data_IF_618370641849
#
_entry.id   IF_618370641849
#
_cell.length_a   1.000
_cell.length_b   1.000
_cell.length_c   1.000
_cell.angle_alpha   90.00
_cell.angle_beta   90.00
_cell.angle_gamma   90.00
#
_symmetry.space_group_name_H-M   'P 1'
#
loop_
_entity.id
_entity.type
_entity.pdbx_description
1 polymer ?
#
# COMPACT_ATOMS: atom_id res chain seq x y z
N UNK A 1 -15.05 20.75 -14.85
CA UNK A 1 -15.13 19.88 -15.43
C UNK A 1 -13.67 18.69 -15.35
N UNK A 2 -12.53 19.10 -15.95
CA UNK A 2 -11.27 17.83 -15.82
C UNK A 2 -11.25 17.42 -14.36
N UNK A 3 -11.50 18.33 -13.14
CA UNK A 3 -11.33 17.62 -12.00
C UNK A 3 -12.36 16.75 -11.12
N UNK A 4 -13.37 17.26 -11.54
CA UNK A 4 -14.80 16.27 -11.47
C UNK A 4 -14.84 14.58 -12.38
N UNK A 5 -14.22 14.71 -12.96
CA UNK A 5 -14.08 13.75 -13.97
C UNK A 5 -12.83 12.81 -13.64
N UNK A 6 -12.03 13.43 -12.74
CA UNK A 6 -10.95 12.48 -12.44
C UNK A 6 -11.11 11.93 -10.91
N UNK A 7 -11.86 12.52 -10.00
CA UNK A 7 -12.36 12.26 -9.38
C UNK A 7 -13.80 11.35 -9.20
N UNK A 8 -14.68 11.34 -10.56
CA UNK A 8 -15.14 10.33 -10.93
C UNK A 8 -14.72 9.17 -11.23
N UNK A 9 -14.20 9.31 -12.50
CA UNK A 9 -13.20 8.36 -12.93
C UNK A 9 -12.10 7.13 -11.88
N UNK A 10 -11.80 7.35 -10.71
CA UNK A 10 -10.56 7.37 -9.47
C UNK A 10 -11.77 6.02 -9.00
N UNK A 11 -13.16 7.34 -8.22
CA UNK A 11 -13.95 6.35 -7.28
C UNK A 11 -14.66 5.09 -7.72
N UNK A 12 -14.86 5.60 -9.35
CA UNK A 12 -15.89 4.47 -10.22
C UNK A 12 -15.05 3.09 -9.92
N UNK A 13 -13.33 3.37 -10.50
CA UNK A 13 -12.43 2.59 -10.51
C UNK A 13 -12.16 1.44 -9.39
N UNK A 14 -12.32 2.36 -8.30
CA UNK A 14 -11.84 1.89 -7.00
C UNK A 14 -12.78 1.09 -6.03
N UNK A 15 -14.31 1.72 -6.53
CA UNK A 15 -15.09 1.30 -6.04
C UNK A 15 -15.88 -0.18 -6.86
N UNK A 16 -15.61 -0.63 -7.87
CA UNK A 16 -16.15 -1.79 -9.10
C UNK A 16 -14.88 -3.10 -8.21
N UNK A 17 -14.14 -3.11 -7.95
CA UNK A 17 -13.49 -4.25 -6.89
C UNK A 17 -14.65 -4.46 -5.24
N UNK A 18 -14.62 -3.34 -4.72
CA UNK A 18 -15.28 -3.89 -3.94
C UNK A 18 -16.71 -4.44 -4.02
N UNK A 19 -17.46 -3.51 -5.07
CA UNK A 19 -18.74 -3.80 -5.90
C UNK A 19 -18.85 -5.03 -5.75
N UNK A 20 -17.79 -5.94 -6.53
CA UNK A 20 -17.99 -7.07 -7.33
C UNK A 20 -17.29 -7.95 -6.12
N UNK A 21 -16.69 -7.94 -5.21
CA UNK A 21 -16.57 -8.73 -3.59
C UNK A 21 -17.75 -8.83 -3.25
N UNK A 22 -18.48 -7.56 -2.67
CA UNK A 22 -19.98 -7.62 -2.59
C UNK A 22 -20.91 -8.17 -2.77
N UNK A 23 -20.63 -9.01 -4.18
CA UNK A 23 -21.79 -9.77 -4.77
C UNK A 23 -21.15 -11.18 -5.04
N UNK A 24 -19.82 -11.65 -4.39
CA UNK A 24 -19.76 -12.40 -4.72
C UNK A 24 -20.28 -13.80 -3.99
N UNK A 25 -20.25 -14.63 -4.70
CA UNK A 25 -21.00 -16.12 -3.90
C UNK A 25 -20.27 -16.63 -2.98
N UNK A 26 -18.76 -16.29 -3.06
CA UNK A 26 -17.70 -16.85 -2.02
C UNK A 26 -18.46 -16.70 -0.68
N UNK A 27 -18.96 -15.43 -0.59
CA UNK A 27 -19.12 -14.79 0.80
C UNK A 27 -20.84 -15.55 1.65
N UNK A 28 -21.44 -16.37 1.09
CA UNK A 28 -21.89 -16.99 1.71
C UNK A 28 -22.22 -18.07 2.86
N UNK A 29 -20.82 -18.77 2.57
CA UNK A 29 -20.67 -19.93 3.87
C UNK A 29 -19.64 -19.08 4.85
N UNK A 30 -19.21 -17.79 4.23
CA UNK A 30 -18.38 -17.10 5.20
C UNK A 30 -19.34 -16.50 6.63
N UNK A 31 -18.40 -16.60 7.52
CA UNK A 31 -18.79 -16.09 9.13
C UNK A 31 -18.62 -14.37 8.65
N UNK A 32 -19.12 -13.55 9.25
CA UNK A 32 -19.21 -12.42 9.19
C UNK A 32 -17.45 -11.49 10.09
N UNK A 33 -16.77 -12.03 10.95
CA UNK A 33 -15.74 -11.63 10.96
C UNK A 33 -14.55 -12.07 9.67
N UNK A 34 -14.49 -13.13 9.02
CA UNK A 34 -14.18 -13.57 8.09
C UNK A 34 -14.18 -12.77 6.87
N UNK A 35 -14.98 -12.00 6.90
CA UNK A 35 -15.90 -11.73 5.38
C UNK A 35 -15.34 -9.79 5.80
N UNK A 36 -15.14 -9.59 7.27
CA UNK A 36 -14.84 -8.10 7.74
C UNK A 36 -13.35 -8.15 7.26
N UNK A 37 -12.28 -8.85 7.61
CA UNK A 37 -11.29 -9.44 7.24
C UNK A 37 -10.55 -9.44 6.01
N UNK A 38 -11.34 -9.94 4.74
CA UNK A 38 -11.10 -9.47 3.42
C UNK A 38 -11.54 -8.06 2.75
N UNK A 39 -12.97 -7.57 3.61
CA UNK A 39 -13.04 -6.35 2.77
C UNK A 39 -11.77 -5.25 3.32
N UNK A 40 -11.17 -5.29 4.56
CA UNK A 40 -10.49 -4.71 5.55
C UNK A 40 -9.08 -4.67 4.61
N UNK A 41 -8.60 -6.27 3.54
CA UNK A 41 -7.35 -6.48 2.96
C UNK A 41 -7.85 -5.32 1.87
N UNK A 42 -8.74 -5.30 1.17
CA UNK A 42 -9.68 -5.35 -0.17
C UNK A 42 -9.25 -3.50 0.01
N UNK A 43 -9.89 -3.27 1.21
CA UNK A 43 -9.56 -1.25 1.29
C UNK A 43 -8.32 -0.93 1.61
N UNK A 44 -7.42 -1.78 2.35
CA UNK A 44 -5.71 -1.94 2.43
C UNK A 44 -5.31 -1.60 0.68
N UNK A 45 -5.69 -2.48 -0.02
CA UNK A 45 -5.27 -2.35 -1.55
C UNK A 45 -5.57 -1.10 -2.11
N UNK A 46 -6.78 -0.86 -2.07
CA UNK A 46 -7.36 0.53 -2.58
C UNK A 46 -6.35 1.52 -2.11
N UNK A 47 -6.15 2.15 -0.85
CA UNK A 47 -5.41 2.88 -0.03
C UNK A 47 -4.19 3.13 -0.48
N UNK A 48 -3.60 2.02 -0.71
CA UNK A 48 -2.36 1.23 -1.44
C UNK A 48 -2.30 2.14 -3.05
N UNK A 49 -3.08 2.27 -3.75
CA UNK A 49 -3.64 3.16 -4.85
C UNK A 49 -3.29 4.41 -4.67
N UNK A 50 -4.44 5.25 -3.54
CA UNK A 50 -4.42 6.70 -3.66
C UNK A 50 -3.05 7.07 -2.81
N UNK A 51 -2.46 6.72 -1.60
CA UNK A 51 -1.62 6.78 -1.11
C UNK A 51 0.03 7.62 -2.06
N UNK A 52 0.07 6.63 -3.15
CA UNK A 52 1.34 7.72 -3.77
C UNK A 52 0.85 8.49 -5.17
N UNK A 53 -0.56 8.60 -5.44
CA UNK A 53 -1.17 9.80 -6.14
C UNK A 53 -1.47 11.04 -5.40
N UNK A 54 -1.31 10.78 -4.09
CA UNK A 54 -1.72 11.94 -2.92
C UNK A 54 -0.17 12.60 -2.84
N UNK A 55 1.02 12.04 -2.74
CA UNK A 55 2.26 12.18 -2.36
C UNK A 55 2.73 12.67 -3.42
N UNK A 56 2.48 12.28 -4.76
CA UNK A 56 2.76 12.93 -5.81
C UNK A 56 2.04 14.19 -6.66
N UNK A 57 0.88 14.10 -5.64
CA UNK A 57 0.20 15.81 -6.02
C UNK A 57 -0.22 15.32 -7.49
N UNK A 58 -0.72 14.22 -7.53
CA UNK A 58 -1.57 14.05 -9.26
C UNK A 58 -3.18 14.49 -9.06
N UNK A 59 -3.77 14.20 -7.79
CA UNK A 59 -5.34 14.52 -7.47
C UNK A 59 -5.45 16.22 -7.93
N UNK A 60 -6.25 16.22 -8.29
CA UNK A 60 -6.97 18.09 -8.26
C UNK A 60 -7.63 18.52 -7.08
N UNK A 61 -6.96 19.44 -7.23
CA UNK A 61 -8.39 20.48 -5.82
C UNK A 61 -7.06 20.58 -4.76
N UNK A 62 -6.65 19.51 -3.84
CA UNK A 62 -6.22 19.53 -2.76
C UNK A 62 -5.02 20.25 -2.51
N UNK A 63 -4.59 21.76 -1.54
CA UNK A 63 -2.86 21.87 -1.87
C UNK A 63 -2.08 20.63 -1.29
N UNK A 64 -1.00 21.49 -1.34
CA UNK A 64 0.04 20.11 -0.75
C UNK A 64 0.47 20.07 0.46
N UNK A 65 0.11 21.05 1.53
CA UNK A 65 -0.21 21.10 2.95
C UNK A 65 -1.64 19.92 2.61
N UNK A 66 -2.94 19.95 2.33
CA UNK A 66 -4.32 18.89 2.61
C UNK A 66 -3.24 17.51 1.91
N UNK A 67 -2.86 17.51 0.69
CA UNK A 67 -2.62 16.19 0.43
C UNK A 67 -1.67 15.52 0.87
N UNK A 68 -0.44 16.32 2.24
CA UNK A 68 0.00 15.72 3.11
C UNK A 68 -0.62 15.39 4.20
N UNK A 69 -1.62 16.08 4.43
CA UNK A 69 -2.15 15.45 5.73
C UNK A 69 -3.13 14.26 5.24
N UNK A 70 -3.67 14.22 4.43
CA UNK A 70 -4.68 13.69 3.60
C UNK A 70 -3.56 12.40 3.52
N UNK A 71 -2.88 12.35 2.61
CA UNK A 71 -1.80 11.27 2.71
C UNK A 71 -1.47 10.54 4.29
N UNK A 72 -1.17 11.26 5.65
CA UNK A 72 -1.02 10.54 6.82
C UNK A 72 -1.97 10.05 7.27
N UNK A 73 -3.10 10.69 7.31
CA UNK A 73 -4.32 10.11 7.46
C UNK A 73 -4.84 8.83 7.04
N UNK A 74 -4.84 8.83 5.33
CA UNK A 74 -4.54 7.42 4.85
C UNK A 74 -3.66 6.30 5.01
N UNK A 75 -2.46 7.15 5.48
CA UNK A 75 -1.35 5.77 5.80
C UNK A 75 -1.78 5.37 7.30
N UNK A 76 -2.52 5.98 8.00
CA UNK A 76 -2.67 5.33 9.34
C UNK A 76 -4.00 4.54 9.03
N UNK A 77 -5.14 4.68 8.38
CA UNK A 77 -6.07 3.77 7.98
C UNK A 77 -5.73 2.72 7.09
N UNK A 78 -4.49 2.70 6.47
CA UNK A 78 -3.96 1.75 5.84
C UNK A 78 -3.25 0.76 6.31
N UNK A 79 -2.63 1.28 7.60
CA UNK A 79 -2.31 0.42 9.11
C UNK A 79 -3.48 0.02 9.66
N UNK A 80 -4.81 0.70 10.10
CA UNK A 80 -5.25 -0.10 10.70
C UNK A 80 -6.26 -1.47 10.15
N UNK A 81 -6.13 -0.67 8.85
CA UNK A 81 -6.96 -1.89 7.68
C UNK A 81 -6.13 -2.90 7.66
N UNK A 82 -4.74 -3.20 7.93
CA UNK A 82 -4.08 -4.22 7.75
C UNK A 82 -4.24 -4.99 8.90
N UNK A 83 -3.92 -3.85 10.31
CA UNK A 83 -4.57 -4.71 11.68
C UNK A 83 -5.61 -5.49 11.44
N UNK A 84 -6.70 -4.75 11.11
CA UNK A 84 -8.13 -5.52 10.98
C UNK A 84 -8.38 -6.64 10.23
N UNK A 85 -7.77 -6.72 9.03
CA UNK A 85 -7.60 -7.83 8.00
C UNK A 85 -6.96 -8.85 8.80
N UNK A 86 -5.88 -9.29 9.42
CA UNK A 86 -4.51 -10.14 10.03
C UNK A 86 -5.49 -10.11 11.48
N UNK A 87 -5.84 -10.02 11.88
CA UNK A 87 -6.45 -9.79 13.44
C UNK A 87 -7.75 -10.75 13.07
N UNK A 88 -8.36 -10.26 11.89
CA UNK A 88 -10.03 -11.03 11.91
C UNK A 88 -9.30 -12.76 10.94
N UNK A 89 -8.64 -12.34 10.87
CA UNK A 89 -7.77 -14.19 10.03
C UNK A 89 -7.58 -14.61 11.04
N UNK A 90 -7.21 -14.04 11.92
CA UNK A 90 -6.07 -14.26 13.62
C UNK A 90 -7.37 -15.09 14.21
N UNK A 91 -8.79 -14.33 14.33
CA UNK A 91 -9.48 -14.74 15.24
C UNK A 91 -10.41 -15.87 14.52
N UNK A 92 -10.66 -16.18 12.79
CA UNK A 92 -11.05 -17.20 12.15
C UNK A 92 -10.36 -18.81 11.96
N UNK A 93 -9.03 -18.22 11.68
CA UNK A 93 -8.18 -19.61 11.10
C UNK A 93 -6.54 -18.90 12.11
N UNK A 94 -6.65 -18.85 13.31
CA UNK A 94 -4.88 -18.80 14.14
C UNK A 94 -3.87 -20.11 13.28
N UNK A 95 -4.24 -21.00 13.24
CA UNK A 95 -3.03 -21.69 12.86
C UNK A 95 -2.47 -21.44 11.33
N UNK A 96 -3.50 -20.78 10.49
CA UNK A 96 -2.82 -20.07 9.17
C UNK A 96 -2.10 -18.94 9.35
N UNK A 97 -2.63 -17.89 10.33
CA UNK A 97 -1.83 -17.26 10.85
C UNK A 97 -0.75 -17.39 10.90
N UNK A 98 0.23 -18.06 12.34
CA UNK A 98 0.90 -18.69 12.37
C UNK A 98 1.90 -19.35 11.64
N UNK A 99 1.28 -20.33 10.66
CA UNK A 99 2.12 -20.64 9.79
C UNK A 99 2.50 -19.38 8.44
N UNK A 100 1.66 -18.64 8.36
CA UNK A 100 1.67 -17.30 7.35
C UNK A 100 3.10 -16.57 7.98
N UNK A 101 3.16 -16.45 9.34
CA UNK A 101 4.34 -15.35 10.13
C UNK A 101 5.49 -16.08 10.66
N UNK A 102 5.09 -17.51 10.28
CA UNK A 102 6.81 -18.31 10.57
C UNK A 102 7.28 -18.92 8.99
N UNK A 103 6.36 -18.13 8.04
CA UNK A 103 6.64 -18.82 6.35
C UNK A 103 6.76 -19.79 6.46
N UNK A 104 5.77 -21.04 6.88
CA UNK A 104 5.70 -21.97 6.72
C UNK A 104 4.23 -22.92 6.34
N UNK A 105 3.62 -21.73 5.50
CA UNK A 105 2.51 -21.65 5.73
C UNK A 105 2.39 -22.70 3.99
N UNK A 106 1.57 -23.68 3.39
CA UNK A 106 2.04 -24.39 2.09
C UNK A 106 1.54 -23.28 0.82
N UNK A 107 0.71 -22.21 1.61
CA UNK A 107 -0.52 -21.20 0.39
C UNK A 107 0.97 -20.17 0.01
N UNK A 108 1.41 -20.19 -1.44
CA UNK A 108 2.16 -19.21 -1.75
C UNK A 108 1.84 -17.74 -1.67
N UNK A 109 0.69 -17.22 -1.40
CA UNK A 109 0.65 -15.77 -1.41
C UNK A 109 1.14 -15.20 0.12
N UNK A 110 1.01 -16.01 0.86
CA UNK A 110 1.26 -15.67 2.35
C UNK A 110 2.27 -15.29 2.66
N UNK A 111 3.64 -15.65 2.30
CA UNK A 111 5.00 -15.08 2.20
C UNK A 111 4.77 -13.93 2.24
N UNK A 112 4.36 -12.96 0.87
CA UNK A 112 4.24 -12.52 -0.19
C UNK A 112 2.91 -11.10 1.11
N UNK A 113 2.15 -11.58 1.27
CA UNK A 113 1.19 -11.05 2.31
C UNK A 113 1.65 -10.28 3.73
N UNK A 114 3.07 -11.29 4.24
CA UNK A 114 3.76 -11.19 5.73
C UNK A 114 4.48 -9.95 5.54
N UNK A 115 5.66 -9.95 4.28
CA UNK A 115 6.35 -9.50 4.14
C UNK A 115 5.69 -7.77 3.58
N UNK A 116 4.73 -7.53 2.83
CA UNK A 116 4.23 -6.43 2.51
C UNK A 116 3.26 -5.99 3.78
N UNK A 117 3.31 -6.64 4.92
CA UNK A 117 2.10 -6.28 6.10
C UNK A 117 3.69 -5.74 7.02
N UNK A 118 4.74 -5.80 6.94
CA UNK A 118 6.03 -5.89 7.84
C UNK A 118 6.49 -4.41 7.20
N UNK A 119 6.22 -4.26 5.79
CA UNK A 119 6.55 -3.40 5.13
C UNK A 119 5.75 -2.05 4.94
N UNK A 120 4.77 -2.32 5.40
CA UNK A 120 3.57 -1.28 5.50
C UNK A 120 3.64 -0.72 7.17
N UNK A 121 4.29 -1.55 7.67
CA UNK A 121 4.49 -0.90 9.70
C UNK A 121 5.48 -0.59 9.53
N UNK A 122 6.91 -0.62 9.10
CA UNK A 122 7.74 -0.28 9.05
C UNK A 122 8.31 1.34 8.13
N UNK A 123 7.27 1.69 7.09
CA UNK A 123 6.33 2.71 6.05
C UNK A 123 6.14 3.76 7.48
N UNK A 124 5.04 3.18 8.36
CA UNK A 124 4.20 4.12 9.38
C UNK A 124 5.76 4.60 10.09
N UNK A 125 6.46 3.32 10.88
CA UNK A 125 7.38 3.64 11.76
C UNK A 125 8.31 4.76 11.34
N UNK A 126 8.51 4.49 10.08
CA UNK A 126 9.97 5.45 9.67
C UNK A 126 8.61 6.36 9.34
N UNK A 127 7.68 6.94 8.96
CA UNK A 127 6.85 8.45 9.08
C UNK A 127 6.59 8.93 10.49
N UNK A 128 6.41 8.14 11.34
CA UNK A 128 6.59 8.70 12.74
C UNK A 128 7.65 9.40 13.18
N UNK A 129 8.78 8.49 12.82
CA UNK A 129 9.93 8.91 13.12
C UNK A 129 10.86 9.82 12.76
N UNK A 130 9.81 10.40 11.42
CA UNK A 130 10.41 11.36 10.33
C UNK A 130 11.02 12.75 10.33
N UNK A 131 11.05 13.24 11.81
CA UNK A 131 11.43 14.58 12.54
C UNK A 131 13.31 14.14 13.08
N UNK A 132 13.43 12.70 13.08
CA UNK A 132 14.54 11.92 13.77
C UNK A 132 15.48 11.84 12.74
N UNK A 133 15.54 11.49 11.47
CA UNK A 133 15.66 10.86 10.58
C UNK A 133 16.19 11.93 9.55
N UNK A 134 17.43 11.72 9.00
CA UNK A 134 17.77 12.13 8.08
C UNK A 134 17.17 12.98 6.44
N UNK A 135 16.59 13.67 6.10
CA UNK A 135 15.21 13.70 5.29
C UNK A 135 16.02 12.80 3.51
N UNK A 136 17.05 12.73 3.15
CA UNK A 136 17.45 11.92 2.01
C UNK A 136 17.22 10.70 2.13
N UNK A 137 17.54 10.25 3.83
CA UNK A 137 17.80 8.93 4.33
C UNK A 137 16.00 8.48 4.41
N UNK A 138 15.26 9.55 5.09
CA UNK A 138 13.44 9.21 5.09
C UNK A 138 13.24 8.90 3.83
N UNK A 139 13.46 9.94 2.70
CA UNK A 139 12.89 9.77 1.51
C UNK A 139 12.90 8.49 1.00
N UNK A 140 14.41 7.96 0.91
CA UNK A 140 14.87 6.84 0.08
C UNK A 140 14.90 5.56 0.92
N UNK A 141 14.68 5.75 2.40
CA UNK A 141 13.84 4.45 3.34
C UNK A 141 12.56 4.31 2.58
N UNK A 142 11.59 5.62 2.86
CA UNK A 142 10.09 5.14 3.04
C UNK A 142 9.52 5.11 1.24
N UNK A 143 10.41 5.54 0.01
CA UNK A 143 10.20 4.72 -1.22
C UNK A 143 10.59 3.42 -1.38
N UNK A 144 11.50 3.35 -0.92
CA UNK A 144 11.74 1.80 -0.68
C UNK A 144 10.68 0.87 -0.09
N UNK A 145 10.51 0.95 0.88
CA UNK A 145 9.37 0.46 1.32
C UNK A 145 8.13 0.55 1.03
N UNK A 146 7.84 1.68 0.62
CA UNK A 146 6.49 1.64 -0.61
C UNK A 146 6.77 0.80 -1.57
N UNK A 147 7.51 0.62 -2.25
CA UNK A 147 8.09 -0.04 -3.84
C UNK A 147 8.07 -1.55 -2.81
N UNK A 148 8.29 -2.03 -1.78
CA UNK A 148 8.47 -3.28 -1.28
C UNK A 148 6.68 -3.60 -1.00
N UNK A 149 6.29 -2.67 -0.57
CA UNK A 149 4.47 -2.80 -0.17
C UNK A 149 4.01 -3.46 -1.44
N UNK A 150 3.86 -2.75 -2.80
CA UNK A 150 3.12 -2.68 -3.72
C UNK A 150 3.60 -3.82 -4.59
N UNK A 151 4.88 -4.39 -5.15
CA UNK A 151 6.06 -5.25 -5.45
C UNK A 151 5.25 -6.90 -4.44
N UNK A 152 5.56 -6.85 -3.31
CA UNK A 152 4.71 -7.84 -2.42
C UNK A 152 3.30 -8.02 -2.40
N UNK A 153 2.37 -6.98 -2.21
CA UNK A 153 1.06 -6.77 -2.27
C UNK A 153 0.14 -7.51 -3.73
N UNK A 154 1.07 -7.18 -4.54
CA UNK A 154 0.48 -7.64 -5.86
C UNK A 154 0.54 -9.31 -6.32
N UNK A 155 1.48 -9.79 -5.83
CA UNK A 155 1.54 -11.47 -6.11
C UNK A 155 0.43 -12.05 -4.56
N UNK A 156 0.72 -11.41 -3.58
CA UNK A 156 -0.26 -11.72 -2.27
C UNK A 156 -1.86 -11.75 -2.80
N UNK A 157 -2.54 -10.47 -3.51
CA UNK A 157 -3.56 -10.12 -3.81
C UNK A 157 -3.72 -11.34 -5.42
N UNK A 158 -3.27 -11.33 -6.14
CA UNK A 158 -3.42 -11.82 -7.15
C UNK A 158 -3.25 -13.74 -7.38
N UNK A 159 -2.43 -14.14 -6.25
CA UNK A 159 -2.54 -15.51 -5.81
C UNK A 159 -4.03 -16.00 -5.32
N UNK A 160 -4.49 -15.37 -4.42
CA UNK A 160 -5.34 -15.66 -3.34
C UNK A 160 -7.06 -16.08 -4.65
N UNK A 161 -7.49 -17.23 -4.81
CA UNK A 161 -8.82 -17.12 -4.63
C UNK A 161 -9.57 -16.25 -3.40
N UNK A 162 -10.48 -15.38 -4.21
CA UNK A 162 -10.99 -14.68 -3.34
C UNK A 162 -12.14 -13.91 -3.79
N UNK A 163 -13.21 -13.15 -2.94
CA UNK A 163 -14.02 -12.30 -3.55
C UNK A 163 -13.85 -11.70 -4.79
N UNK A 164 -12.98 -11.14 -4.60
CA UNK A 164 -12.92 -9.88 -5.77
C UNK A 164 -12.91 -10.23 -7.77
N UNK A 165 -12.56 -11.54 -7.64
CA UNK A 165 -12.97 -11.83 -8.80
C UNK A 165 -11.87 -11.36 -9.94
N UNK A 166 -11.09 -12.27 -11.28
CA UNK A 166 -9.47 -12.14 -11.40
C UNK A 166 -9.69 -10.91 -12.41
N UNK A 167 -10.29 -9.82 -12.99
CA UNK A 167 -10.42 -9.18 -13.63
C UNK A 167 -10.56 -7.81 -12.73
N UNK A 168 -11.28 -7.55 -12.03
CA UNK A 168 -11.13 -6.45 -10.95
C UNK A 168 -9.82 -5.97 -10.10
N UNK A 169 -9.51 -7.42 -9.65
CA UNK A 169 -8.37 -7.50 -8.75
C UNK A 169 -7.09 -7.11 -9.81
N UNK A 170 -6.61 -8.00 -10.82
CA UNK A 170 -5.71 -7.47 -11.89
C UNK A 170 -5.77 -6.50 -11.91
N UNK A 171 -6.88 -5.26 -12.24
CA UNK A 171 -7.20 -4.12 -12.82
C UNK A 171 -6.25 -2.93 -11.16
N UNK A 172 -7.19 -3.34 -10.49
CA UNK A 172 -6.58 -3.17 -8.83
C UNK A 172 -5.08 -3.01 -8.67
N UNK A 173 -4.41 -4.34 -9.18
CA UNK A 173 -2.84 -4.45 -9.13
C UNK A 173 -2.31 -3.41 -9.39
N UNK A 174 -2.67 -3.67 -11.16
CA UNK A 174 -1.73 -3.14 -11.93
C UNK A 174 -1.91 -1.19 -11.89
N UNK A 175 -3.23 -0.78 -11.48
CA UNK A 175 -3.39 0.58 -10.73
C UNK A 175 -2.59 0.94 -9.68
N UNK A 176 -2.25 -0.28 -8.82
CA UNK A 176 -1.54 -0.06 -7.29
C UNK A 176 0.18 0.36 -7.93
N UNK A 177 0.71 -0.70 -8.98
CA UNK A 177 2.11 -1.01 -9.41
C UNK A 177 2.20 0.49 -10.30
N UNK A 178 1.35 1.10 -11.04
CA UNK A 178 1.63 2.10 -11.70
C UNK A 178 1.36 3.61 -11.23
N UNK A 179 0.82 3.41 -10.06
CA UNK A 179 0.62 4.56 -9.05
C UNK A 179 1.82 5.07 -8.20
N UNK A 180 2.41 3.75 -8.10
CA UNK A 180 3.82 3.77 -7.51
C UNK A 180 4.86 3.84 -8.27
N UNK A 181 5.11 3.59 -9.61
CA UNK A 181 5.98 3.47 -10.99
C UNK A 181 5.78 5.07 -10.90
N UNK A 182 4.87 5.87 -11.16
CA UNK A 182 4.32 7.47 -11.46
C UNK A 182 4.90 8.29 -10.49
N UNK A 183 4.62 8.04 -8.83
CA UNK A 183 5.13 8.62 -8.10
C UNK A 183 6.68 9.03 -7.65
N UNK A 184 7.30 7.40 -8.26
CA UNK A 184 8.68 7.31 -7.60
C UNK A 184 9.43 8.13 -9.03
N UNK A 185 8.94 8.38 -10.34
CA UNK A 185 9.26 9.16 -11.25
C UNK A 185 9.46 10.60 -11.38
N UNK A 186 7.83 10.93 -10.83
CA UNK A 186 7.31 12.31 -10.84
C UNK A 186 8.49 12.76 -9.61
N UNK A 187 8.42 12.10 -8.37
CA UNK A 187 9.37 12.63 -7.36
C UNK A 187 10.52 12.53 -7.09
N UNK A 188 11.10 11.96 -8.18
CA UNK A 188 12.52 11.87 -8.18
C UNK A 188 13.43 10.90 -7.39
N UNK A 189 12.77 10.03 -6.65
CA UNK A 189 13.14 9.25 -5.53
C UNK A 189 14.38 8.67 -5.69
N UNK A 190 14.98 8.64 -6.35
CA UNK A 190 16.22 7.67 -7.10
C UNK A 190 17.60 8.74 -7.38
N UNK A 191 17.43 10.45 -6.55
CA UNK A 191 18.25 11.09 -6.77
C UNK A 191 19.01 10.88 -5.34
N UNK A 192 18.40 11.08 -3.89
CA UNK A 192 19.42 11.01 -3.37
C UNK A 192 20.06 9.88 -2.68
N UNK A 193 19.03 8.63 -3.55
CA UNK A 193 20.15 7.21 -3.75
C UNK A 193 21.68 7.14 -4.49
N UNK A 194 21.06 7.70 -5.87
CA UNK A 194 22.46 8.36 -6.08
C UNK A 194 23.84 9.33 -6.01
N UNK A 195 23.20 10.09 -5.21
CA UNK A 195 24.52 11.05 -4.14
C UNK A 195 24.92 10.18 -2.98
N UNK A 196 24.56 9.64 -2.29
CA UNK A 196 25.00 8.59 -1.10
C UNK A 196 25.69 7.54 -2.45
N UNK A 197 25.47 6.70 -3.05
CA UNK A 197 26.21 6.20 -4.09
C UNK A 197 27.25 6.54 -4.32
N UNK A 198 27.54 8.02 -5.00
CA UNK A 198 28.70 8.66 -5.66
C UNK A 198 29.40 8.96 -4.58
N UNK A 199 28.90 9.33 -3.02
CA UNK A 199 29.96 9.90 -2.19
C UNK A 199 29.93 11.26 -1.67
N UNK A 200 29.30 11.99 -2.85
CA UNK A 200 29.36 13.29 -2.98
C UNK A 200 28.81 14.31 -1.77
N UNK A 201 28.42 13.19 -0.52
CA UNK A 201 28.01 13.76 0.44
C UNK A 201 29.01 14.82 1.28
N UNK A 202 30.30 14.51 0.94
CA UNK A 202 31.28 14.43 1.54
C UNK A 202 32.56 15.69 1.48
N UNK A 203 32.11 15.91 -0.01
CA UNK A 203 33.18 17.20 -0.42
C UNK A 203 32.14 18.29 -0.01
N UNK A 204 31.37 18.60 0.43
CA UNK A 204 30.73 19.50 0.71
C UNK A 204 31.35 20.00 2.33
N UNK A 205 31.25 19.17 3.34
CA UNK A 205 31.84 19.68 4.04
C UNK A 205 33.30 19.57 4.58
N UNK A 206 34.39 19.51 3.59
CA UNK A 206 35.77 19.72 3.81
C UNK A 206 36.14 21.32 3.38
N UNK A 207 35.15 21.90 2.68
CA UNK A 207 35.42 23.32 2.28
C UNK A 207 34.42 24.38 2.89
N UNK A 208 34.69 24.52 4.03
CA UNK A 208 34.07 25.22 4.84
C UNK A 208 34.75 25.22 6.29
#
# INVERSE_FOLDING_TARGET
MRALAIWAGLALVLAWPVAVAAHSPLLEWRGPVYVAAGFAGIAGLVLIVLQPLLAAGMLPGPTLRTARRVHAALGAALVAAVLLHVSGLWITSPPDVIDALTFTSPTPFSAWGVIAMWAVFAAAALAALRRRVRPALFRAGHTGLVILVAVCTVPHALLIEGTMGPVSKAALCALALGAVAVAVVRLKSWVPLRRLWRGEGQAVRRTR
#
